data_IF_614773387128
#
_entry.id   IF_614773387128
#
_cell.length_a   1.000
_cell.length_b   1.000
_cell.length_c   1.000
_cell.angle_alpha   90.00
_cell.angle_beta   90.00
_cell.angle_gamma   90.00
#
_symmetry.space_group_name_H-M   'P 1'
#
loop_
_entity.id
_entity.type
_entity.pdbx_description
1 polymer ?
#
# COMPACT_ATOMS: atom_id res chain seq x y z
N UNK A 1 21.07 -43.25 -66.26
CA UNK A 1 20.54 -43.36 -64.35
C UNK A 1 21.35 -42.13 -63.81
N UNK A 2 21.12 -40.93 -63.35
CA UNK A 2 21.44 -40.65 -62.27
C UNK A 2 22.89 -39.83 -62.05
N UNK A 3 22.73 -38.87 -61.06
CA UNK A 3 24.17 -37.77 -59.96
C UNK A 3 24.76 -36.86 -60.73
N UNK A 4 24.82 -35.69 -60.29
CA UNK A 4 23.99 -34.58 -59.83
C UNK A 4 25.09 -33.52 -59.93
N UNK A 5 24.38 -32.33 -60.03
CA UNK A 5 24.77 -31.03 -60.17
C UNK A 5 24.94 -30.15 -58.52
N UNK A 6 25.27 -30.70 -57.51
CA UNK A 6 25.99 -30.41 -56.68
C UNK A 6 27.37 -28.86 -57.09
N UNK A 7 27.11 -27.71 -57.27
CA UNK A 7 27.76 -26.84 -57.11
C UNK A 7 27.00 -25.72 -56.85
N UNK A 8 26.28 -25.43 -55.81
CA UNK A 8 25.82 -24.26 -54.87
C UNK A 8 27.00 -23.75 -53.71
N UNK A 9 27.56 -22.68 -54.79
CA UNK A 9 28.56 -21.84 -54.07
C UNK A 9 28.00 -21.44 -52.58
N UNK A 10 27.54 -21.75 -51.60
CA UNK A 10 27.59 -21.48 -50.45
C UNK A 10 28.85 -21.14 -49.81
N UNK A 11 29.58 -20.70 -50.13
CA UNK A 11 30.72 -20.12 -49.42
C UNK A 11 31.68 -19.33 -49.05
N UNK A 12 30.85 -17.90 -50.16
CA UNK A 12 31.75 -16.75 -49.74
C UNK A 12 30.81 -15.40 -50.04
N UNK A 13 29.61 -15.54 -49.81
CA UNK A 13 28.16 -14.19 -49.72
C UNK A 13 27.89 -14.65 -48.29
N UNK A 14 28.85 -14.85 -47.21
CA UNK A 14 28.45 -14.82 -46.49
C UNK A 14 29.43 -13.72 -45.12
N UNK A 15 30.45 -13.00 -45.92
CA UNK A 15 31.22 -12.30 -45.55
C UNK A 15 30.32 -10.73 -45.14
N UNK A 16 28.61 -10.48 -45.22
CA UNK A 16 28.24 -9.39 -44.20
C UNK A 16 28.60 -9.95 -42.67
N UNK A 17 29.63 -9.08 -42.62
CA UNK A 17 30.14 -8.74 -41.13
C UNK A 17 28.64 -8.90 -40.38
N UNK A 18 28.78 -9.86 -39.26
CA UNK A 18 27.59 -10.10 -38.05
C UNK A 18 27.23 -8.77 -37.38
N UNK A 19 27.39 -7.89 -38.05
CA UNK A 19 26.70 -6.57 -37.47
C UNK A 19 25.15 -6.66 -36.88
N UNK A 20 24.54 -7.86 -37.12
CA UNK A 20 22.90 -8.01 -36.78
C UNK A 20 23.04 -8.89 -35.78
N UNK A 21 24.21 -10.10 -35.84
CA UNK A 21 24.39 -10.83 -34.34
C UNK A 21 24.87 -10.03 -33.38
N UNK A 22 25.85 -9.08 -33.65
CA UNK A 22 26.42 -8.64 -32.61
C UNK A 22 26.39 -7.23 -31.89
N UNK A 23 25.04 -6.43 -32.47
CA UNK A 23 24.46 -5.44 -32.53
C UNK A 23 22.94 -6.15 -32.03
N UNK A 24 22.67 -7.68 -31.93
CA UNK A 24 21.59 -7.98 -31.11
C UNK A 24 21.64 -8.82 -29.42
N UNK A 25 23.13 -9.13 -29.59
CA UNK A 25 24.10 -9.20 -28.25
C UNK A 25 23.90 -7.87 -27.68
N UNK A 26 24.73 -7.41 -27.78
CA UNK A 26 24.84 -5.72 -27.71
C UNK A 26 23.35 -5.02 -27.11
N UNK A 27 21.75 -5.59 -27.82
CA UNK A 27 20.58 -4.61 -27.32
C UNK A 27 20.09 -5.67 -25.91
N UNK A 28 20.40 -7.24 -26.12
CA UNK A 28 20.25 -8.08 -25.28
C UNK A 28 20.84 -7.85 -23.82
N UNK A 29 22.32 -7.67 -23.96
CA UNK A 29 22.96 -7.20 -22.78
C UNK A 29 22.66 -5.84 -22.30
N UNK A 30 22.30 -4.70 -23.16
CA UNK A 30 21.58 -3.63 -22.59
C UNK A 30 20.05 -3.80 -22.13
N UNK A 31 19.68 -4.42 -22.63
CA UNK A 31 17.70 -5.14 -22.02
C UNK A 31 18.20 -5.70 -20.68
N UNK A 32 18.88 -6.01 -20.66
CA UNK A 32 19.09 -7.05 -19.46
C UNK A 32 20.02 -6.03 -17.99
N UNK A 33 20.64 -5.17 -18.86
CA UNK A 33 21.11 -4.18 -17.85
C UNK A 33 19.93 -2.92 -17.39
N UNK A 34 18.47 -3.13 -18.39
CA UNK A 34 17.55 -2.37 -17.77
C UNK A 34 16.53 -2.75 -16.89
N UNK A 35 16.38 -4.96 -17.80
CA UNK A 35 15.53 -5.03 -16.22
C UNK A 35 16.19 -5.03 -15.51
N UNK A 36 17.47 -5.16 -15.15
CA UNK A 36 18.67 -5.37 -13.51
C UNK A 36 17.98 -3.91 -13.14
N UNK A 37 17.90 -3.07 -13.63
CA UNK A 37 17.44 -1.30 -13.12
C UNK A 37 15.97 -1.67 -12.15
N UNK A 38 15.14 -1.55 -13.34
CA UNK A 38 13.50 -2.33 -12.67
C UNK A 38 13.48 -3.20 -12.00
N UNK A 39 14.28 -4.17 -11.70
CA UNK A 39 13.95 -5.23 -10.22
C UNK A 39 14.44 -4.44 -9.12
N UNK A 40 15.56 -3.53 -9.12
CA UNK A 40 16.05 -3.04 -8.15
C UNK A 40 14.90 -1.86 -7.82
N UNK A 41 14.32 -0.96 -8.41
CA UNK A 41 13.45 -0.17 -8.19
C UNK A 41 12.32 -0.55 -7.77
N UNK A 42 11.56 -1.55 -8.26
CA UNK A 42 10.77 -2.50 -7.62
C UNK A 42 10.91 -2.82 -6.30
N UNK A 43 12.27 -3.43 -5.95
CA UNK A 43 12.50 -3.69 -4.40
C UNK A 43 12.86 -2.51 -3.67
N UNK A 44 12.66 -1.52 -4.48
CA UNK A 44 12.72 -0.23 -3.13
C UNK A 44 11.31 0.34 -3.15
N UNK A 45 10.81 0.45 -4.21
CA UNK A 45 9.34 0.49 -4.04
C UNK A 45 8.40 -0.69 -3.20
N UNK A 46 8.59 -1.59 -3.10
CA UNK A 46 8.15 -2.48 -2.18
C UNK A 46 8.64 -2.08 -0.74
N UNK A 47 10.31 -1.98 -0.17
CA UNK A 47 10.61 -1.41 1.12
C UNK A 47 10.25 0.01 1.31
N UNK A 48 10.41 1.06 0.57
CA UNK A 48 9.75 2.29 0.93
C UNK A 48 8.16 1.88 1.27
N UNK A 49 7.60 1.33 0.59
CA UNK A 49 5.72 0.82 1.18
C UNK A 49 5.79 0.30 2.36
N UNK A 50 6.83 -0.97 2.81
CA UNK A 50 6.87 -1.32 3.73
C UNK A 50 7.22 -0.19 4.71
N UNK A 51 7.88 0.35 4.97
CA UNK A 51 8.39 1.40 5.97
C UNK A 51 7.03 2.51 6.42
N UNK A 52 6.52 2.69 5.00
CA UNK A 52 5.37 3.58 5.23
C UNK A 52 4.28 2.87 6.38
N UNK A 53 4.22 1.57 5.39
CA UNK A 53 2.79 1.10 6.28
C UNK A 53 3.72 0.43 8.16
N UNK A 54 4.70 0.35 8.03
CA UNK A 54 5.09 0.56 9.83
C UNK A 54 5.00 2.04 10.72
N UNK A 55 5.03 3.44 9.70
CA UNK A 55 4.61 4.30 10.38
C UNK A 55 3.29 4.29 10.58
N UNK A 56 2.42 4.36 9.52
CA UNK A 56 1.31 3.87 9.67
C UNK A 56 0.56 3.22 10.97
N UNK A 57 0.99 1.83 11.37
CA UNK A 57 0.42 1.13 12.66
C UNK A 57 1.04 2.10 13.67
N UNK A 58 1.86 2.44 13.57
CA UNK A 58 2.63 3.23 14.92
C UNK A 58 1.84 4.32 15.43
N UNK A 59 1.58 5.45 13.88
CA UNK A 59 0.67 6.28 14.31
C UNK A 59 -0.91 5.87 14.64
N UNK A 60 -1.60 4.82 14.18
CA UNK A 60 -2.70 4.04 14.51
C UNK A 60 -2.43 3.91 15.85
N UNK A 61 -1.21 3.31 16.07
CA UNK A 61 -0.80 2.68 17.71
C UNK A 61 -0.99 3.78 18.66
N UNK A 62 -0.19 4.62 18.70
CA UNK A 62 0.01 5.72 19.22
C UNK A 62 -2.10 7.06 19.50
N UNK A 63 -2.46 7.12 18.65
CA UNK A 63 -3.69 7.64 18.65
C UNK A 63 -5.06 6.48 19.53
N UNK A 64 -4.97 5.10 19.03
CA UNK A 64 -5.61 4.52 19.92
C UNK A 64 -5.02 4.60 21.02
N UNK A 65 -4.27 4.12 21.78
CA UNK A 65 -3.45 4.41 22.85
C UNK A 65 -4.03 5.61 23.30
N UNK A 66 -3.77 6.73 22.78
CA UNK A 66 -4.16 7.68 23.60
C UNK A 66 -5.93 8.39 23.55
N UNK A 67 -6.52 7.52 22.75
CA UNK A 67 -7.84 7.61 23.23
C UNK A 67 -8.47 6.60 24.68
N UNK A 68 -7.46 5.63 24.48
CA UNK A 68 -7.95 4.66 25.69
C UNK A 68 -7.40 5.48 27.21
N UNK A 69 -6.50 5.73 27.18
CA UNK A 69 -6.01 7.29 27.94
C UNK A 69 -6.52 8.21 28.32
N UNK A 70 -8.03 8.42 27.61
CA UNK A 70 -8.34 9.23 28.30
C UNK A 70 -9.71 8.98 29.15
N UNK A 71 -9.90 9.96 30.45
CA UNK A 71 -10.51 9.07 31.36
C UNK A 71 -12.06 9.17 30.75
N UNK A 72 -13.00 10.13 30.00
CA UNK A 72 -14.14 9.62 29.32
C UNK A 72 -14.73 8.74 28.30
N UNK A 73 -13.35 7.51 27.97
CA UNK A 73 -13.78 6.74 27.17
C UNK A 73 -13.48 5.47 28.21
N UNK A 74 -12.56 5.78 29.66
CA UNK A 74 -12.47 4.12 30.57
C UNK A 74 -13.72 4.91 31.93
N UNK A 75 -14.25 5.85 31.67
CA UNK A 75 -15.99 5.60 32.63
C UNK A 75 -17.01 6.65 32.17
N UNK A 76 -17.46 5.68 30.78
CA UNK A 76 -18.53 6.10 30.45
C UNK A 76 -20.06 6.77 31.02
N UNK A 77 -20.51 7.37 31.21
CA UNK A 77 -21.37 7.98 32.33
C UNK A 77 -22.88 7.99 31.46
N UNK A 78 -23.58 6.71 31.26
CA UNK A 78 -25.28 6.83 30.93
C UNK A 78 -25.86 7.17 31.13
N UNK A 79 -26.51 8.36 30.53
CA UNK A 79 -27.89 9.26 30.99
C UNK A 79 -29.41 8.34 30.60
N UNK A 80 -30.33 8.22 31.03
CA UNK A 80 -31.49 7.57 30.67
C UNK A 80 -32.37 9.27 31.02
N UNK A 81 -33.14 9.61 30.32
CA UNK A 81 -34.13 10.60 30.46
C UNK A 81 -35.87 9.16 30.28
N UNK A 82 -36.65 9.50 31.79
CA UNK A 82 -38.15 9.21 31.60
C UNK A 82 -38.65 9.66 30.40
N UNK A 83 -38.67 10.91 29.56
CA UNK A 83 -39.43 11.36 28.41
C UNK A 83 -38.58 12.26 26.98
N UNK A 84 -37.76 11.29 26.39
CA UNK A 84 -36.52 11.61 25.67
C UNK A 84 -37.34 12.93 24.89
N UNK A 85 -38.45 12.47 24.51
CA UNK A 85 -39.34 13.47 23.53
C UNK A 85 -39.43 14.69 24.32
N UNK A 86 -39.49 14.82 25.55
CA UNK A 86 -39.08 16.48 25.92
C UNK A 86 -38.17 17.10 26.65
N UNK A 87 -37.24 16.19 27.01
CA UNK A 87 -35.83 16.78 27.58
C UNK A 87 -35.10 15.52 27.17
N UNK A 88 -33.34 15.79 25.98
CA UNK A 88 -32.66 14.88 26.00
C UNK A 88 -31.58 15.75 27.11
N UNK A 89 -30.50 14.25 27.78
CA UNK A 89 -29.56 14.76 28.58
C UNK A 89 -27.98 14.06 27.83
N UNK A 90 -27.27 14.85 28.11
CA UNK A 90 -26.10 14.05 27.69
C UNK A 90 -24.79 14.34 29.36
N UNK A 91 -24.40 13.59 29.62
CA UNK A 91 -23.39 13.39 30.48
C UNK A 91 -21.90 13.12 30.01
N UNK A 92 -21.00 14.18 30.50
CA UNK A 92 -19.67 14.60 29.79
C UNK A 92 -19.05 13.74 31.07
N UNK A 93 -17.57 13.03 31.02
CA UNK A 93 -16.71 12.16 31.50
C UNK A 93 -16.78 12.01 33.13
N UNK A 94 -17.12 14.01 33.34
CA UNK A 94 -16.94 14.23 34.55
C UNK A 94 -17.89 14.10 35.59
N UNK A 95 -19.38 13.83 34.69
CA UNK A 95 -20.01 14.01 35.55
C UNK A 95 -20.40 12.94 36.86
N UNK A 96 -21.32 13.54 37.64
CA UNK A 96 -21.50 12.65 38.97
C UNK A 96 -22.96 11.93 38.51
N UNK A 97 -22.69 10.65 39.48
CA UNK A 97 -23.14 9.48 38.97
C UNK A 97 -24.72 10.08 39.85
N UNK A 98 -25.51 10.78 39.62
CA UNK A 98 -26.71 11.73 40.20
C UNK A 98 -27.89 11.48 39.71
N UNK A 99 -28.96 11.37 40.43
CA UNK A 99 -30.60 11.77 39.81
C UNK A 99 -30.91 13.32 39.75
N UNK A 100 -31.49 13.88 38.57
CA UNK A 100 -31.91 14.88 38.24
C UNK A 100 -33.33 14.70 37.73
N UNK A 101 -34.33 15.80 38.95
CA UNK A 101 -35.41 15.97 38.61
C UNK A 101 -35.91 17.09 37.90
N UNK A 102 -36.56 17.49 36.76
CA UNK A 102 -37.03 18.61 36.03
C UNK A 102 -38.30 18.60 35.93
N UNK A 103 -38.79 19.53 36.21
CA UNK A 103 -39.91 19.88 35.99
C UNK A 103 -40.02 21.14 34.56
N UNK A 104 -41.24 20.76 33.51
CA UNK A 104 -41.26 21.65 32.49
C UNK A 104 -41.90 22.16 32.58
N UNK A 105 -42.80 23.34 33.23
CA UNK A 105 -43.38 24.44 32.76
C UNK A 105 -43.77 25.23 31.13
N UNK A 106 -44.84 25.07 30.78
CA UNK A 106 -45.33 25.99 29.66
C UNK A 106 -45.67 27.26 29.61
#
# INVERSE_FOLDING_TARGET
MSFSSIGGTYGLSGSGMDIDSIVTKLMMGQQAKSDALLQKKTVLEWQKTSYNTVYDDINNFRTTTFNYKLQGTLSPNKVSSSNTSVVTATANAEAANVNHSLVVDQ
#
